data_IF_731287091514
#
_entry.id   IF_731287091514
#
_cell.length_a   1.000
_cell.length_b   1.000
_cell.length_c   1.000
_cell.angle_alpha   90.00
_cell.angle_beta   90.00
_cell.angle_gamma   90.00
#
_symmetry.space_group_name_H-M   'P 1'
#
loop_
_entity.id
_entity.type
_entity.pdbx_description
1 polymer ?
2 branched ?
3 non-polymer ?
4 non-polymer ?
5 water ?
#
# COMPACT_ATOMS: atom_id res chain seq x y z
N UNK A 1 11.52 -14.83 -4.07
CA UNK A 1 10.65 -14.81 -2.89
C UNK A 1 11.22 -13.98 -1.73
N UNK A 2 10.86 -12.69 -1.71
CA UNK A 2 11.39 -11.72 -0.77
C UNK A 2 10.89 -12.05 0.64
N UNK A 3 11.57 -11.46 1.64
CA UNK A 3 11.32 -11.61 3.07
C UNK A 3 10.44 -10.44 3.53
N UNK A 4 9.32 -10.76 4.17
CA UNK A 4 8.44 -9.77 4.78
C UNK A 4 8.68 -9.79 6.29
N UNK A 5 8.68 -8.63 6.99
CA UNK A 5 8.51 -7.32 6.37
C UNK A 5 9.66 -6.85 5.48
N UNK A 6 9.29 -6.19 4.39
CA UNK A 6 10.23 -5.83 3.35
C UNK A 6 10.31 -4.32 3.23
N UNK A 7 11.53 -3.79 3.03
CA UNK A 7 11.70 -2.36 2.80
C UNK A 7 12.15 -2.11 1.36
N UNK A 8 11.36 -1.32 0.64
CA UNK A 8 11.78 -0.83 -0.66
C UNK A 8 12.15 0.64 -0.54
N UNK A 9 13.42 0.97 -0.83
CA UNK A 9 13.82 2.38 -0.90
C UNK A 9 13.15 3.06 -2.10
N UNK A 10 12.60 4.27 -1.88
CA UNK A 10 12.13 5.12 -2.96
C UNK A 10 13.06 6.32 -3.09
N UNK A 11 14.10 6.21 -3.93
CA UNK A 11 15.17 7.21 -3.94
C UNK A 11 14.67 8.57 -4.41
N UNK A 12 14.80 9.61 -3.57
CA UNK A 12 14.25 10.91 -3.96
C UNK A 12 12.73 11.02 -3.77
N UNK A 13 12.18 10.24 -2.83
CA UNK A 13 10.74 10.17 -2.60
C UNK A 13 9.94 9.72 -3.83
N UNK A 14 8.66 10.14 -3.88
CA UNK A 14 7.78 9.84 -4.99
C UNK A 14 7.47 11.12 -5.76
N UNK A 15 6.84 10.92 -6.92
CA UNK A 15 6.54 11.97 -7.90
C UNK A 15 5.41 11.49 -8.81
N UNK A 16 4.51 12.37 -9.35
CA UNK A 16 3.47 11.94 -10.29
C UNK A 16 4.16 11.24 -11.46
N UNK A 17 3.52 10.17 -11.96
CA UNK A 17 4.02 9.30 -13.02
C UNK A 17 4.94 8.22 -12.46
N UNK A 18 5.01 8.14 -11.15
CA UNK A 18 5.73 7.00 -10.54
C UNK A 18 4.73 5.87 -10.26
N UNK A 19 5.05 4.67 -10.77
CA UNK A 19 4.21 3.48 -10.63
C UNK A 19 4.96 2.43 -9.81
N UNK A 20 4.51 2.21 -8.56
CA UNK A 20 5.06 1.18 -7.70
C UNK A 20 4.25 -0.11 -7.87
N UNK A 21 4.96 -1.23 -8.11
CA UNK A 21 4.34 -2.53 -8.35
C UNK A 21 4.74 -3.57 -7.31
N UNK A 22 3.73 -4.24 -6.72
CA UNK A 22 3.91 -5.22 -5.66
C UNK A 22 3.18 -6.46 -6.11
N UNK A 23 3.96 -7.52 -6.38
CA UNK A 23 3.45 -8.82 -6.79
C UNK A 23 3.64 -9.81 -5.65
N UNK A 24 2.60 -10.62 -5.39
CA UNK A 24 2.64 -11.51 -4.25
C UNK A 24 1.50 -12.52 -4.31
N UNK A 25 1.42 -13.37 -3.27
CA UNK A 25 0.30 -14.27 -3.12
C UNK A 25 -0.14 -14.25 -1.67
N UNK A 26 -1.46 -14.12 -1.44
CA UNK A 26 -1.99 -13.97 -0.08
C UNK A 26 -1.90 -15.34 0.58
N UNK A 27 -1.41 -15.40 1.82
CA UNK A 27 -1.29 -16.69 2.49
C UNK A 27 -2.70 -17.25 2.71
N UNK A 28 -2.88 -18.57 2.91
CA UNK A 28 -4.17 -19.13 3.29
C UNK A 28 -4.62 -18.59 4.64
N UNK A 29 -5.93 -18.39 4.82
CA UNK A 29 -6.46 -17.85 6.08
C UNK A 29 -5.73 -16.57 6.52
N UNK A 30 -5.54 -15.61 5.61
CA UNK A 30 -4.83 -14.36 5.90
C UNK A 30 -5.65 -13.46 6.84
N UNK A 31 -4.96 -12.59 7.58
CA UNK A 31 -5.63 -11.62 8.45
C UNK A 31 -5.42 -10.18 7.99
N UNK A 32 -4.20 -9.85 7.55
CA UNK A 32 -3.90 -8.48 7.14
C UNK A 32 -2.81 -8.44 6.08
N UNK A 33 -2.81 -7.31 5.33
CA UNK A 33 -1.70 -6.85 4.50
C UNK A 33 -1.51 -5.37 4.84
N UNK A 34 -0.28 -4.87 4.77
CA UNK A 34 -0.05 -3.44 4.92
C UNK A 34 1.02 -2.96 3.94
N UNK A 35 0.70 -1.86 3.24
CA UNK A 35 1.69 -1.03 2.56
C UNK A 35 1.87 0.24 3.37
N UNK A 36 3.13 0.61 3.65
CA UNK A 36 3.39 1.85 4.37
C UNK A 36 4.39 2.72 3.61
N UNK A 37 3.91 3.83 3.04
CA UNK A 37 4.71 4.76 2.26
C UNK A 37 5.10 5.85 3.25
N UNK A 38 6.39 5.86 3.59
CA UNK A 38 6.90 6.56 4.75
C UNK A 38 7.74 7.77 4.36
N UNK A 39 7.53 8.88 5.08
CA UNK A 39 8.42 10.04 5.08
C UNK A 39 9.11 10.02 6.44
N UNK A 40 10.31 9.40 6.47
CA UNK A 40 10.96 9.14 7.74
C UNK A 40 10.04 8.34 8.67
N UNK A 41 9.76 8.87 9.88
CA UNK A 41 8.91 8.15 10.82
C UNK A 41 7.46 8.23 10.39
N UNK A 42 7.11 9.24 9.58
CA UNK A 42 5.72 9.47 9.28
C UNK A 42 5.25 8.48 8.23
N UNK A 43 3.94 8.20 8.20
CA UNK A 43 3.39 7.31 7.20
C UNK A 43 2.46 8.12 6.31
N UNK A 44 2.95 8.44 5.11
CA UNK A 44 2.22 9.33 4.21
C UNK A 44 0.96 8.64 3.71
N UNK A 45 1.10 7.36 3.46
CA UNK A 45 0.00 6.57 2.96
C UNK A 45 0.15 5.16 3.50
N UNK A 46 -0.82 4.86 4.38
CA UNK A 46 -0.97 3.49 4.91
C UNK A 46 -2.18 2.81 4.20
N UNK A 47 -1.98 1.62 3.58
CA UNK A 47 -3.02 0.90 2.85
C UNK A 47 -3.10 -0.48 3.50
N UNK A 48 -4.24 -0.79 4.16
CA UNK A 48 -4.28 -1.90 5.10
C UNK A 48 -5.50 -2.82 4.87
N UNK A 49 -5.46 -3.81 3.92
CA UNK A 49 -6.45 -4.89 3.88
C UNK A 49 -6.57 -5.68 5.18
N UNK A 50 -7.78 -5.75 5.72
CA UNK A 50 -8.04 -6.55 6.92
C UNK A 50 -9.12 -7.55 6.50
N UNK A 51 -8.82 -8.83 6.68
CA UNK A 51 -9.68 -9.86 6.10
C UNK A 51 -10.80 -10.24 7.06
N UNK A 52 -10.68 -9.80 8.32
CA UNK A 52 -11.64 -10.20 9.33
C UNK A 52 -11.75 -9.08 10.36
N UNK A 53 -12.42 -8.00 9.97
CA UNK A 53 -12.81 -6.99 10.94
C UNK A 53 -14.31 -7.12 11.18
N UNK A 54 -14.64 -7.70 12.35
CA UNK A 54 -16.01 -7.99 12.73
C UNK A 54 -16.69 -8.79 11.61
N UNK A 55 -15.97 -9.81 11.11
CA UNK A 55 -16.38 -10.70 10.04
C UNK A 55 -16.66 -9.91 8.77
N UNK A 56 -16.06 -8.72 8.64
CA UNK A 56 -16.11 -8.05 7.36
C UNK A 56 -14.69 -7.88 6.82
N UNK A 57 -14.61 -7.78 5.48
CA UNK A 57 -13.34 -7.60 4.80
C UNK A 57 -13.29 -6.16 4.30
N UNK A 58 -12.29 -5.43 4.81
CA UNK A 58 -12.21 -3.99 4.64
C UNK A 58 -10.78 -3.56 4.31
N UNK A 59 -10.67 -2.54 3.45
CA UNK A 59 -9.40 -1.85 3.26
C UNK A 59 -9.42 -0.52 4.03
N UNK A 60 -8.44 -0.31 4.94
CA UNK A 60 -8.35 0.91 5.73
C UNK A 60 -7.14 1.71 5.28
N UNK A 61 -7.34 3.00 4.94
CA UNK A 61 -6.28 3.90 4.49
C UNK A 61 -6.16 5.06 5.47
N UNK A 62 -4.91 5.46 5.74
CA UNK A 62 -4.70 6.50 6.74
C UNK A 62 -3.29 7.09 6.60
N UNK A 63 -3.04 8.14 7.38
CA UNK A 63 -1.78 8.86 7.42
C UNK A 63 -1.35 8.92 8.87
N UNK A 64 -0.04 8.77 9.11
CA UNK A 64 0.48 8.87 10.47
C UNK A 64 1.46 10.04 10.59
N UNK A 65 1.11 11.04 11.41
CA UNK A 65 1.97 12.21 11.62
C UNK A 65 2.40 12.33 13.07
N UNK A 66 3.71 12.42 13.34
CA UNK A 66 4.26 12.51 14.70
C UNK A 66 3.63 11.46 15.63
N UNK A 67 3.45 10.25 15.09
CA UNK A 67 2.98 9.09 15.85
C UNK A 67 1.46 9.06 16.08
N UNK A 68 0.69 9.89 15.35
CA UNK A 68 -0.76 9.93 15.48
C UNK A 68 -1.43 9.54 14.17
N UNK A 69 -2.31 8.54 14.23
CA UNK A 69 -3.15 8.18 13.11
C UNK A 69 -4.20 9.27 12.89
N UNK A 70 -4.54 9.53 11.63
CA UNK A 70 -5.57 10.50 11.31
C UNK A 70 -6.95 9.87 11.16
N UNK A 71 -7.75 10.45 10.26
CA UNK A 71 -9.07 9.98 9.88
C UNK A 71 -8.90 8.88 8.83
N UNK A 72 -9.35 7.67 9.19
CA UNK A 72 -9.31 6.56 8.26
C UNK A 72 -10.26 6.86 7.11
N UNK A 73 -9.88 6.36 5.93
CA UNK A 73 -10.74 6.31 4.76
C UNK A 73 -10.96 4.84 4.45
N UNK A 74 -12.23 4.43 4.41
CA UNK A 74 -12.53 3.01 4.31
C UNK A 74 -13.16 2.67 2.98
N UNK A 75 -12.73 1.52 2.44
CA UNK A 75 -13.10 1.04 1.12
C UNK A 75 -13.75 -0.33 1.22
N UNK A 76 -15.00 -0.41 0.72
CA UNK A 76 -15.84 -1.60 0.79
C UNK A 76 -15.37 -2.66 -0.20
N UNK A 77 -14.94 -2.22 -1.39
CA UNK A 77 -14.54 -3.14 -2.44
C UNK A 77 -13.26 -3.84 -1.97
N UNK A 78 -13.24 -5.17 -2.07
CA UNK A 78 -12.17 -5.97 -1.50
C UNK A 78 -11.75 -7.04 -2.52
N UNK A 79 -10.71 -6.77 -3.36
CA UNK A 79 -10.36 -7.65 -4.48
C UNK A 79 -9.43 -8.81 -4.10
N UNK A 80 -8.89 -8.78 -2.87
CA UNK A 80 -8.01 -9.82 -2.36
C UNK A 80 -8.80 -11.06 -1.96
N UNK A 81 -8.14 -12.23 -2.09
CA UNK A 81 -8.70 -13.52 -1.71
C UNK A 81 -7.56 -14.34 -1.10
N UNK A 82 -7.78 -14.93 0.09
CA UNK A 82 -6.82 -15.85 0.70
C UNK A 82 -6.32 -16.86 -0.32
N UNK A 83 -5.00 -17.04 -0.44
CA UNK A 83 -4.45 -18.16 -1.20
C UNK A 83 -4.17 -17.82 -2.67
N UNK A 84 -4.48 -16.59 -3.06
CA UNK A 84 -4.41 -16.28 -4.48
C UNK A 84 -3.33 -15.24 -4.75
N UNK A 85 -2.73 -15.33 -5.96
CA UNK A 85 -1.80 -14.33 -6.46
C UNK A 85 -2.45 -12.97 -6.72
N UNK A 86 -1.72 -11.90 -6.41
CA UNK A 86 -2.23 -10.56 -6.62
C UNK A 86 -1.16 -9.63 -7.19
N UNK A 87 -1.63 -8.54 -7.78
CA UNK A 87 -0.76 -7.45 -8.17
C UNK A 87 -1.39 -6.16 -7.66
N UNK A 88 -0.58 -5.36 -6.96
CA UNK A 88 -1.02 -4.05 -6.50
C UNK A 88 -0.16 -3.02 -7.23
N UNK A 89 -0.80 -2.08 -7.94
CA UNK A 89 -0.09 -1.01 -8.63
C UNK A 89 -0.51 0.29 -7.97
N UNK A 90 0.48 1.05 -7.50
CA UNK A 90 0.22 2.33 -6.89
C UNK A 90 0.79 3.39 -7.82
N UNK A 91 -0.10 4.14 -8.48
CA UNK A 91 0.38 5.22 -9.34
C UNK A 91 0.32 6.54 -8.57
N UNK A 92 1.45 7.25 -8.47
CA UNK A 92 1.42 8.60 -7.89
C UNK A 92 0.81 9.55 -8.94
N UNK A 93 -0.29 10.21 -8.58
CA UNK A 93 -0.84 11.27 -9.43
C UNK A 93 -0.72 12.62 -8.72
N UNK A 94 -0.92 13.78 -9.40
CA UNK A 94 -0.70 15.08 -8.75
C UNK A 94 -1.40 15.31 -7.41
N UNK A 95 -2.59 14.72 -7.27
CA UNK A 95 -3.43 15.03 -6.13
C UNK A 95 -3.73 13.82 -5.25
N UNK A 96 -3.33 12.63 -5.71
CA UNK A 96 -3.59 11.44 -4.91
C UNK A 96 -2.67 10.29 -5.32
N UNK A 97 -2.58 9.29 -4.42
CA UNK A 97 -2.21 7.92 -4.78
C UNK A 97 -3.39 7.23 -5.45
N UNK A 98 -3.15 6.59 -6.61
CA UNK A 98 -4.21 5.80 -7.21
C UNK A 98 -3.81 4.32 -7.17
N UNK A 99 -4.70 3.48 -6.61
CA UNK A 99 -4.43 2.05 -6.43
C UNK A 99 -5.38 1.25 -7.31
N UNK A 100 -4.79 0.32 -8.09
CA UNK A 100 -5.46 -0.75 -8.82
C UNK A 100 -4.93 -2.11 -8.35
N UNK A 101 -5.82 -3.09 -8.18
CA UNK A 101 -5.42 -4.46 -7.85
C UNK A 101 -5.85 -5.35 -9.02
N UNK A 102 -4.93 -6.19 -9.52
CA UNK A 102 -5.23 -7.14 -10.58
C UNK A 102 -5.83 -6.39 -11.76
N UNK A 103 -5.24 -5.22 -12.08
CA UNK A 103 -5.59 -4.41 -13.24
C UNK A 103 -7.01 -3.82 -13.15
N UNK A 104 -7.58 -3.79 -11.93
CA UNK A 104 -8.88 -3.16 -11.72
C UNK A 104 -8.74 -2.02 -10.73
N UNK A 105 -9.23 -0.84 -11.10
CA UNK A 105 -9.16 0.33 -10.23
C UNK A 105 -9.85 0.05 -8.89
N UNK A 106 -9.17 0.36 -7.78
CA UNK A 106 -9.64 0.09 -6.42
C UNK A 106 -10.07 1.38 -5.71
N UNK A 107 -9.15 2.34 -5.58
CA UNK A 107 -9.42 3.56 -4.84
C UNK A 107 -8.38 4.60 -5.20
N UNK A 108 -8.62 5.82 -4.69
CA UNK A 108 -7.64 6.88 -4.65
C UNK A 108 -7.53 7.43 -3.23
N UNK A 109 -6.36 7.99 -2.94
CA UNK A 109 -6.10 8.52 -1.62
C UNK A 109 -5.41 9.87 -1.75
N UNK A 110 -6.16 10.93 -1.44
CA UNK A 110 -5.64 12.28 -1.56
C UNK A 110 -4.37 12.45 -0.74
N UNK A 111 -3.40 13.24 -1.28
CA UNK A 111 -2.14 13.48 -0.57
C UNK A 111 -2.38 14.42 0.60
N UNK A 112 -2.12 13.93 1.82
CA UNK A 112 -2.08 14.75 3.02
C UNK A 112 -0.66 15.21 3.30
N UNK A 113 0.31 14.29 3.15
CA UNK A 113 1.72 14.65 3.10
C UNK A 113 2.06 15.30 1.76
N UNK A 114 2.69 16.48 1.82
CA UNK A 114 2.84 17.29 0.62
C UNK A 114 4.24 17.16 0.04
N UNK A 115 5.22 16.88 0.92
CA UNK A 115 6.61 16.76 0.49
C UNK A 115 6.82 15.36 -0.08
N UNK A 116 6.30 15.16 -1.30
CA UNK A 116 6.29 13.84 -1.90
C UNK A 116 7.72 13.35 -2.06
N UNK A 117 8.64 14.26 -2.34
CA UNK A 117 10.01 13.81 -2.58
C UNK A 117 10.75 13.45 -1.30
N UNK A 118 10.05 13.38 -0.15
CA UNK A 118 10.70 12.86 1.04
C UNK A 118 10.05 11.53 1.49
N UNK A 119 9.07 11.03 0.73
CA UNK A 119 8.44 9.74 0.97
C UNK A 119 9.33 8.68 0.31
N UNK A 120 10.37 8.29 1.06
CA UNK A 120 11.54 7.64 0.48
C UNK A 120 11.64 6.16 0.84
N UNK A 121 10.56 5.58 1.43
CA UNK A 121 10.55 4.15 1.74
C UNK A 121 9.14 3.60 1.66
N UNK A 122 9.00 2.44 1.00
CA UNK A 122 7.77 1.66 1.09
C UNK A 122 8.01 0.40 1.92
N UNK A 123 7.42 0.33 3.14
CA UNK A 123 7.31 -0.89 3.93
C UNK A 123 6.15 -1.78 3.47
N UNK A 124 6.41 -3.08 3.23
CA UNK A 124 5.41 -4.07 2.81
C UNK A 124 5.37 -5.19 3.86
N UNK A 125 4.21 -5.46 4.48
CA UNK A 125 4.17 -6.40 5.59
C UNK A 125 2.85 -7.20 5.55
N UNK A 126 2.66 -8.18 6.45
CA UNK A 126 1.38 -8.89 6.49
C UNK A 126 1.48 -10.31 5.96
N UNK A 127 0.32 -10.92 5.61
CA UNK A 127 0.17 -12.36 5.44
C UNK A 127 0.26 -12.75 3.96
N UNK A 128 1.45 -12.55 3.37
CA UNK A 128 1.67 -12.65 1.94
C UNK A 128 2.99 -13.37 1.71
N UNK A 129 3.06 -14.10 0.60
CA UNK A 129 4.36 -14.43 0.03
C UNK A 129 4.71 -13.34 -0.97
N UNK A 130 5.73 -12.53 -0.65
CA UNK A 130 6.04 -11.39 -1.50
C UNK A 130 6.97 -11.84 -2.62
N UNK A 131 6.51 -11.72 -3.87
CA UNK A 131 7.32 -12.17 -4.99
C UNK A 131 8.27 -11.08 -5.48
N UNK A 132 7.79 -9.84 -5.60
CA UNK A 132 8.55 -8.75 -6.19
C UNK A 132 7.95 -7.42 -5.76
N UNK A 133 8.78 -6.39 -5.59
CA UNK A 133 8.31 -5.04 -5.44
C UNK A 133 9.27 -4.16 -6.25
N UNK A 134 8.74 -3.37 -7.20
CA UNK A 134 9.61 -2.49 -7.97
C UNK A 134 8.90 -1.18 -8.30
N UNK A 135 9.62 -0.23 -8.93
CA UNK A 135 8.96 0.98 -9.44
C UNK A 135 9.48 1.36 -10.82
N UNK A 136 8.65 2.15 -11.50
CA UNK A 136 8.92 2.61 -12.85
C UNK A 136 8.31 4.00 -13.04
N UNK A 137 9.01 4.80 -13.88
CA UNK A 137 8.47 6.05 -14.36
C UNK A 137 7.67 5.82 -15.64
N UNK A 138 6.38 6.19 -15.61
CA UNK A 138 5.55 6.00 -16.81
C UNK A 138 5.25 7.39 -17.41
X LIG B 1 -5.18 0.97 13.83
X LIG B 1 -4.04 -0.03 13.67
X LIG B 1 -2.87 0.56 12.87
X LIG B 1 -3.38 1.28 11.61
X LIG B 1 -4.44 2.31 11.99
X LIG B 1 -5.03 3.05 10.80
X LIG B 1 -3.58 -0.43 14.98
X LIG B 1 -1.94 -0.48 12.54
X LIG B 1 -3.92 0.36 10.66
X LIG B 1 -5.51 1.62 12.61
X LIG B 1 -5.89 4.08 11.29
X LIG B 2 -7.68 1.46 14.63
X LIG B 2 -9.12 1.08 14.24
X LIG B 2 -10.12 2.15 14.71
X LIG B 2 -9.94 2.42 16.19
X LIG B 2 -8.49 2.81 16.46
X LIG B 2 -8.27 2.99 17.96
X LIG B 2 -9.23 0.89 12.81
X LIG B 2 -11.47 1.70 14.47
X LIG B 2 -10.35 1.23 16.86
X LIG B 2 -7.58 1.82 16.01
X LIG B 2 -6.95 3.50 18.21
X LIG B 2 -6.62 0.07 14.32
X LIG C 1 4.45 17.64 4.20
X LIG D 1 -4.02 15.07 8.66
X LIG D 1 -3.29 15.66 7.62
X LIG D 1 -4.67 13.80 8.14
X LIG D 1 -3.95 12.67 8.63
X LIG D 1 -6.16 13.75 8.40
X LIG D 1 -6.52 13.08 9.61
#
# INVERSE_FOLDING_TARGET
PLIVPYNLPLPGGVVPRMLITILGTVKPNANRIALDFQRGNDVAFHFNPRFNENNRRVIVCNTKLDNNWGREERQSVFPFESGKPFKIQVLVEPDHFKVAVNDAHLLQYNHRVKKLNEISKLGISGDIDLTSASYTMI
GAL C1 C2 C3 C4 C5 C6 O2 O3 O4 O5 O6
YIO C1 C2 C3 C4 C5 C6 O2 O3 O4 O5 O6 S1
CL CL
GOL C1 O1 C2 O2 C3 O3
#
